data_IF_265457096860
#
_entry.id   IF_265457096860
#
_cell.length_a   1.000
_cell.length_b   1.000
_cell.length_c   1.000
_cell.angle_alpha   90.00
_cell.angle_beta   90.00
_cell.angle_gamma   90.00
#
_symmetry.space_group_name_H-M   'P 1'
#
loop_
_entity.id
_entity.type
_entity.pdbx_description
1 polymer ?
#
# COMPACT_ATOMS: atom_id res chain seq x y z
N UNK A 1 -0.57 8.27 2.85
CA UNK A 1 0.82 8.57 1.83
C UNK A 1 1.77 8.26 2.42
N UNK A 2 2.54 7.16 1.61
CA UNK A 2 3.63 6.93 2.05
C UNK A 2 5.20 8.15 1.69
N UNK A 3 5.74 8.23 3.11
CA UNK A 3 7.01 8.96 2.49
C UNK A 3 8.51 8.16 2.29
N UNK A 4 8.79 8.58 1.03
CA UNK A 4 9.94 7.13 0.48
C UNK A 4 11.22 8.28 0.85
N UNK A 5 11.81 7.77 1.14
CA UNK A 5 13.43 8.75 1.53
C UNK A 5 14.05 8.29 0.21
N UNK A 6 14.98 9.80 -0.26
CA UNK A 6 15.71 9.82 -1.20
C UNK A 6 16.79 8.94 -1.75
N UNK A 7 17.57 8.26 -0.18
CA UNK A 7 18.01 7.29 0.03
C UNK A 7 17.47 5.97 -1.28
N UNK A 8 16.60 5.77 -0.61
CA UNK A 8 15.61 4.63 -1.00
C UNK A 8 15.24 4.91 -2.64
N UNK A 9 15.26 5.29 -2.98
CA UNK A 9 14.95 6.19 -4.50
C UNK A 9 16.27 6.10 -5.11
N UNK A 10 17.24 6.44 -5.20
CA UNK A 10 18.72 6.86 -5.62
C UNK A 10 18.73 5.62 -6.26
N UNK A 11 18.92 4.60 -6.07
CA UNK A 11 18.90 3.23 -6.62
C UNK A 11 18.08 2.79 -7.64
N UNK A 12 16.57 3.53 -7.97
CA UNK A 12 15.98 3.33 -8.62
C UNK A 12 16.02 4.43 -9.92
N UNK A 13 16.75 5.15 -9.64
CA UNK A 13 17.21 6.97 -10.94
C UNK A 13 16.21 7.44 -11.15
N UNK A 14 14.84 7.55 -9.92
CA UNK A 14 14.01 8.20 -9.84
C UNK A 14 13.84 10.30 -10.42
N UNK A 15 13.16 10.19 -11.46
CA UNK A 15 12.86 11.99 -11.20
C UNK A 15 11.63 12.17 -11.21
N UNK A 16 11.50 13.38 -10.92
CA UNK A 16 9.74 14.12 -10.67
C UNK A 16 8.86 13.87 -11.76
N UNK A 17 9.24 13.22 -13.16
CA UNK A 17 8.52 13.11 -14.12
C UNK A 17 8.14 11.34 -14.37
N UNK A 18 8.67 10.91 -13.62
CA UNK A 18 8.73 9.35 -13.53
C UNK A 18 7.19 8.75 -12.88
N UNK A 19 7.06 7.63 -13.81
CA UNK A 19 5.73 7.07 -13.27
C UNK A 19 6.67 5.79 -12.24
N UNK A 20 5.74 5.95 -11.39
CA UNK A 20 6.43 4.97 -10.31
C UNK A 20 5.25 3.91 -9.75
N UNK A 21 5.09 2.43 -9.96
CA UNK A 21 4.68 2.06 -9.48
C UNK A 21 4.85 1.18 -7.97
N UNK A 22 3.82 1.42 -7.08
CA UNK A 22 4.12 0.79 -5.48
C UNK A 22 2.96 -0.60 -5.67
N UNK A 23 4.06 -1.58 -5.05
CA UNK A 23 3.03 -2.53 -4.72
C UNK A 23 3.42 -3.36 -3.40
N UNK A 24 2.54 -4.20 -2.56
CA UNK A 24 2.78 -4.58 -1.50
C UNK A 24 2.86 -6.45 -1.76
N UNK A 25 3.28 -7.53 -0.86
CA UNK A 25 3.98 -8.46 -1.04
C UNK A 25 2.85 -9.07 -0.32
N UNK A 26 1.67 -9.77 -1.13
CA UNK A 26 0.47 -10.69 -0.22
C UNK A 26 1.09 -12.28 0.36
N UNK A 27 0.97 -12.19 1.60
CA UNK A 27 0.67 -13.77 2.21
C UNK A 27 -0.72 -14.37 2.27
N UNK A 28 -0.50 -15.30 1.65
CA UNK A 28 -1.94 -16.06 1.55
C UNK A 28 -1.39 -17.31 1.73
N UNK A 29 -2.09 -17.65 3.36
CA UNK A 29 -2.32 -18.99 3.93
C UNK A 29 -3.24 -19.96 3.22
N UNK A 30 -2.58 -21.41 3.83
CA UNK A 30 -3.17 -22.07 2.82
C UNK A 30 -4.65 -22.64 3.39
N UNK A 31 -5.33 -22.47 2.22
CA UNK A 31 -6.79 -23.17 2.94
C UNK A 31 -7.87 -22.11 3.55
N UNK A 32 -7.05 -20.46 3.76
CA UNK A 32 -7.88 -19.68 4.18
C UNK A 32 -7.48 -18.42 3.81
N UNK A 33 -7.73 -18.35 2.29
CA UNK A 33 -7.14 -16.84 1.23
C UNK A 33 -8.01 -15.92 2.00
N UNK A 34 -8.99 -15.34 2.11
CA UNK A 34 -9.85 -14.38 3.15
C UNK A 34 -8.80 -14.08 4.37
N UNK A 35 -7.55 -14.74 4.84
CA UNK A 35 -7.07 -14.41 6.17
C UNK A 35 -5.55 -13.94 5.17
N UNK A 36 -5.92 -13.57 4.06
CA UNK A 36 -4.44 -13.06 3.19
C UNK A 36 -4.06 -11.66 3.96
N UNK A 37 -2.55 -11.21 4.51
CA UNK A 37 -2.50 -10.47 4.80
C UNK A 37 -1.08 -9.54 3.78
N UNK A 38 -1.41 -8.30 3.72
CA UNK A 38 -0.11 -7.26 3.04
C UNK A 38 0.93 -7.27 3.67
N UNK A 39 2.30 -6.85 3.21
CA UNK A 39 3.36 -6.45 4.19
C UNK A 39 3.26 -5.08 3.56
N UNK A 40 2.86 -4.57 4.60
CA UNK A 40 2.61 -2.67 4.26
C UNK A 40 3.78 -2.27 4.73
N UNK A 41 4.86 -2.77 5.28
CA UNK A 41 5.99 -2.30 5.79
C UNK A 41 7.31 -1.91 4.78
N UNK A 42 7.13 -3.14 3.57
CA UNK A 42 8.45 -3.39 3.07
C UNK A 42 8.32 -3.28 1.46
N UNK A 43 7.30 -2.26 1.05
CA UNK A 43 6.49 -2.20 -0.31
C UNK A 43 7.51 -2.51 -1.36
N UNK A 44 6.93 -3.13 -2.46
CA UNK A 44 7.83 -3.32 -3.77
C UNK A 44 7.90 -1.52 -4.20
N UNK A 45 8.60 -1.05 -5.11
CA UNK A 45 8.45 0.49 -5.48
C UNK A 45 10.06 -0.18 -6.85
N UNK A 46 8.87 0.61 -8.00
CA UNK A 46 9.25 0.42 -9.26
C UNK A 46 9.17 1.60 -10.12
N UNK A 47 10.18 1.82 -10.88
CA UNK A 47 10.37 2.60 -11.70
C UNK A 47 10.10 2.72 -12.80
N UNK A 48 8.78 2.75 -13.34
CA UNK A 48 8.37 2.47 -15.02
C UNK A 48 9.09 2.87 -15.87
N UNK A 49 10.45 3.53 -15.77
CA UNK A 49 11.24 4.05 -16.96
C UNK A 49 12.28 3.47 -17.09
N UNK A 50 13.24 3.09 -15.74
CA UNK A 50 14.22 2.34 -16.13
C UNK A 50 14.02 1.15 -15.44
N UNK A 51 12.57 0.62 -15.13
CA UNK A 51 12.47 -1.06 -15.09
C UNK A 51 12.86 -1.44 -14.02
N UNK A 52 14.12 -0.27 -12.75
CA UNK A 52 14.38 -0.93 -11.74
C UNK A 52 13.44 -1.37 -10.46
N UNK A 53 13.83 -1.96 -9.73
CA UNK A 53 12.88 -1.99 -8.53
C UNK A 53 13.39 -2.95 -7.75
N UNK A 54 12.85 -2.20 -6.48
CA UNK A 54 13.53 -2.33 -4.60
C UNK A 54 11.91 -2.70 -3.94
N UNK A 55 12.88 -3.27 -2.81
CA UNK A 55 12.01 -3.61 -1.65
C UNK A 55 12.35 -2.22 -0.92
N UNK A 56 11.59 -1.55 -0.44
CA UNK A 56 12.03 -0.71 0.76
C UNK A 56 11.28 -1.13 1.85
N UNK A 57 12.56 -0.83 3.06
CA UNK A 57 11.86 -0.85 4.66
C UNK A 57 11.43 0.44 4.93
N UNK A 58 9.91 0.26 5.54
CA UNK A 58 9.80 2.00 5.49
C UNK A 58 10.42 2.06 7.35
N UNK A 59 10.47 3.25 7.89
CA UNK A 59 10.86 3.43 8.91
C UNK A 59 9.34 4.27 10.02
N UNK A 60 8.51 4.09 8.99
CA UNK A 60 7.21 4.24 9.99
C UNK A 60 6.91 3.01 10.38
N UNK A 61 5.99 3.01 11.73
CA UNK A 61 5.63 2.00 12.78
C UNK A 61 4.36 1.47 11.62
N UNK A 62 4.33 1.15 10.42
CA UNK A 62 3.42 0.51 9.52
C UNK A 62 3.78 -1.20 9.77
N UNK A 63 2.29 -1.81 9.73
CA UNK A 63 2.20 -3.14 9.74
C UNK A 63 2.85 -4.03 9.16
N UNK A 64 3.69 -4.90 9.13
CA UNK A 64 4.31 -6.17 8.49
C UNK A 64 2.96 -7.33 7.89
N UNK A 65 1.98 -7.16 8.58
CA UNK A 65 0.92 -8.28 8.21
C UNK A 65 -0.39 -7.29 8.40
N UNK A 66 -0.90 -6.67 7.17
CA UNK A 66 -2.20 -6.20 7.26
C UNK A 66 -3.16 -6.70 6.47
N UNK A 67 -4.66 -7.30 7.30
CA UNK A 67 -5.32 -7.90 6.39
C UNK A 67 -5.48 -7.52 5.25
N UNK A 68 -6.53 -8.62 4.29
CA UNK A 68 -6.47 -7.84 3.16
C UNK A 68 -8.12 -7.74 3.41
N UNK A 69 -8.40 -8.26 3.77
CA UNK A 69 -10.06 -8.37 3.70
C UNK A 69 -10.82 -7.72 5.54
N UNK A 70 -11.55 -7.05 5.25
CA UNK A 70 -12.12 -6.48 6.70
C UNK A 70 -13.58 -7.70 7.05
N UNK A 71 -13.06 -7.58 8.29
CA UNK A 71 -14.73 -8.43 8.84
C UNK A 71 -15.69 -7.26 8.61
N UNK A 72 -16.81 -7.96 7.70
CA UNK A 72 -18.49 -7.02 7.23
C UNK A 72 -18.67 -6.34 8.19
N UNK A 73 -18.45 -6.80 9.83
CA UNK A 73 -19.01 -6.36 10.83
C UNK A 73 -18.22 -4.79 11.51
N UNK A 74 -17.23 -4.49 10.86
CA UNK A 74 -16.15 -3.51 11.59
C UNK A 74 -16.84 -2.57 10.45
N UNK A 75 -17.71 -2.55 9.34
CA UNK A 75 -17.97 -1.22 8.70
C UNK A 75 -18.31 0.06 9.20
N UNK A 76 -16.83 1.10 9.40
CA UNK A 76 -17.08 2.07 10.23
C UNK A 76 -17.57 3.79 9.29
N UNK A 77 -18.82 3.79 8.50
CA UNK A 77 -18.69 4.86 7.57
C UNK A 77 -18.03 5.90 7.21
N UNK A 78 -16.77 5.73 6.51
CA UNK A 78 -15.91 7.21 6.64
C UNK A 78 -17.11 8.36 6.43
N UNK A 79 -17.20 9.03 7.64
CA UNK A 79 -17.76 10.51 7.52
C UNK A 79 -17.79 11.64 6.34
N UNK A 80 -17.83 11.01 5.14
CA UNK A 80 -17.59 11.46 4.05
C UNK A 80 -18.91 11.95 2.86
N UNK A 81 -19.78 10.80 3.12
CA UNK A 81 -20.87 10.32 1.65
C UNK A 81 -22.31 10.97 2.31
N UNK A 82 -22.41 11.21 3.71
CA UNK A 82 -23.70 11.66 4.20
C UNK A 82 -24.40 12.81 4.11
N UNK A 83 -23.88 13.74 3.72
CA UNK A 83 -24.22 14.89 3.04
C UNK A 83 -24.76 15.10 2.16
N UNK A 84 -24.84 14.32 1.14
CA UNK A 84 -25.97 14.31 0.03
C UNK A 84 -26.92 13.38 -0.16
N UNK A 85 -27.63 12.89 0.60
CA UNK A 85 -28.74 12.33 0.66
C UNK A 85 -29.65 13.04 0.66
N UNK A 86 -29.79 14.01 2.09
CA UNK A 86 -30.82 14.21 2.77
C UNK A 86 -31.32 15.94 1.93
N UNK A 87 -31.37 16.02 0.43
CA UNK A 87 -32.58 17.28 0.33
C UNK A 87 -32.86 16.37 -0.83
N UNK A 88 -33.55 15.62 -1.10
CA UNK A 88 -34.85 15.59 -2.16
C UNK A 88 -35.97 15.19 -1.19
#
# INVERSE_FOLDING_TARGET
RTNLSEEGLAELEVTPTDSISIMAVVTIPSDQPDQATANLRAPLVVNERTKQGKQLILHESIPLRYPLFQDPTEYQPHSEIATAAASV
#
